data_IF_071369810702
#
_entry.id   IF_071369810702
#
_cell.length_a   1.000
_cell.length_b   1.000
_cell.length_c   1.000
_cell.angle_alpha   90.00
_cell.angle_beta   90.00
_cell.angle_gamma   90.00
#
_symmetry.space_group_name_H-M   'P 1'
#
loop_
_entity.id
_entity.type
_entity.pdbx_description
1 polymer ?
#
# COMPACT_ATOMS: atom_id res chain seq x y z
N UNK A 1 -3.29 -21.16 -0.86
CA UNK A 1 -4.18 -20.64 -0.54
C UNK A 1 -4.37 -19.13 -1.84
N UNK A 2 -3.38 -19.03 -2.43
CA UNK A 2 -2.49 -17.80 -3.36
C UNK A 2 -3.65 -18.05 -4.51
N UNK A 3 -3.89 -18.81 -5.13
CA UNK A 3 -4.74 -18.93 -6.64
C UNK A 3 -6.13 -18.35 -6.74
N UNK A 4 -6.46 -18.14 -5.35
CA UNK A 4 -7.93 -17.78 -5.95
C UNK A 4 -7.81 -15.89 -5.57
N UNK A 5 -6.66 -15.30 -5.06
CA UNK A 5 -6.93 -13.76 -4.98
C UNK A 5 -6.21 -13.26 -6.20
N UNK A 6 -5.54 -14.06 -6.69
CA UNK A 6 -4.94 -13.26 -8.29
C UNK A 6 -5.99 -13.26 -9.35
N UNK A 7 -6.68 -14.67 -8.92
CA UNK A 7 -8.04 -14.24 -10.53
C UNK A 7 -9.49 -13.54 -9.85
N UNK A 8 -9.29 -12.91 -8.51
CA UNK A 8 -9.99 -11.86 -8.25
C UNK A 8 -10.08 -10.63 -8.05
N UNK A 9 -8.49 -10.19 -7.83
CA UNK A 9 -8.18 -8.73 -7.97
C UNK A 9 -8.06 -8.21 -8.95
N UNK A 10 -8.97 -6.92 -8.86
CA UNK A 10 -9.30 -6.29 -10.01
C UNK A 10 -8.76 -5.17 -9.69
N UNK A 11 -7.71 -5.01 -11.11
CA UNK A 11 -6.37 -3.75 -11.24
C UNK A 11 -7.44 -2.38 -11.06
N UNK A 12 -6.64 -1.76 -10.38
CA UNK A 12 -7.77 -0.33 -10.06
C UNK A 12 -6.32 0.41 -10.45
N UNK A 13 -6.14 1.23 -11.51
CA UNK A 13 -5.33 2.39 -11.30
C UNK A 13 -5.91 3.08 -10.66
N UNK A 14 -4.88 4.15 -9.34
CA UNK A 14 -5.16 5.47 -8.36
C UNK A 14 -5.03 6.60 -9.59
N UNK A 15 -6.23 7.07 -9.80
CA UNK A 15 -6.35 7.85 -10.51
C UNK A 15 -5.47 9.40 -9.91
N UNK A 16 -5.75 9.46 -9.06
CA UNK A 16 -5.07 10.94 -8.36
C UNK A 16 -4.48 10.33 -7.05
N UNK A 17 -2.67 11.05 -6.85
CA UNK A 17 -2.12 10.33 -5.54
C UNK A 17 -3.03 10.98 -4.39
N UNK A 18 -2.47 10.12 -3.16
CA UNK A 18 -3.24 10.52 -1.76
C UNK A 18 -2.48 11.81 -1.26
N UNK A 19 -3.43 12.77 -0.88
CA UNK A 19 -2.73 13.96 -0.68
C UNK A 19 -1.60 14.11 0.50
N UNK A 20 -1.66 13.34 1.40
CA UNK A 20 -0.56 13.16 2.30
C UNK A 20 0.68 12.63 1.33
N UNK A 21 0.54 11.57 0.48
CA UNK A 21 1.49 11.15 -0.17
C UNK A 21 2.50 11.90 -0.96
N UNK A 22 1.75 12.76 -1.62
CA UNK A 22 1.68 14.38 -2.59
C UNK A 22 2.22 14.84 -1.75
N UNK A 23 2.16 15.07 -0.35
CA UNK A 23 3.03 16.34 0.48
C UNK A 23 3.97 15.04 1.14
N UNK A 24 4.07 14.14 1.41
CA UNK A 24 5.21 13.41 1.81
C UNK A 24 6.77 13.22 0.98
N UNK A 25 6.78 12.93 -0.15
CA UNK A 25 7.54 12.71 -0.86
C UNK A 25 8.51 14.52 -1.94
N UNK A 26 9.29 14.34 -1.82
CA UNK A 26 10.12 15.27 -2.19
C UNK A 26 8.96 16.05 -3.67
N UNK A 27 8.90 17.53 -3.49
CA UNK A 27 8.90 18.05 -4.31
C UNK A 27 9.63 18.12 -6.16
N UNK A 28 10.47 17.34 -5.82
CA UNK A 28 11.21 17.65 -7.16
C UNK A 28 11.45 15.81 -7.64
N UNK A 29 11.02 15.77 -8.91
CA UNK A 29 11.16 14.54 -9.44
C UNK A 29 12.36 14.58 -10.39
N UNK A 30 12.45 13.45 -10.98
CA UNK A 30 12.52 12.21 -10.64
C UNK A 30 12.91 11.63 -9.51
N UNK A 31 12.47 10.79 -9.00
CA UNK A 31 13.24 10.04 -7.69
C UNK A 31 13.40 8.77 -8.07
N UNK A 32 14.60 8.58 -7.37
CA UNK A 32 14.99 6.81 -6.85
C UNK A 32 14.27 6.68 -6.10
N UNK A 33 12.91 5.64 -6.40
CA UNK A 33 11.96 5.08 -5.51
C UNK A 33 11.86 3.49 -5.32
N UNK A 34 11.29 3.25 -4.27
CA UNK A 34 11.00 1.88 -3.80
C UNK A 34 9.30 1.88 -4.14
N UNK A 35 8.63 1.23 -4.21
CA UNK A 35 7.52 0.60 -3.69
C UNK A 35 7.23 -0.94 -3.31
N UNK A 36 6.97 -1.00 -1.89
CA UNK A 36 7.03 -2.26 -1.00
C UNK A 36 6.16 -2.81 -0.83
N UNK A 37 5.68 -3.80 -1.64
CA UNK A 37 4.12 -4.47 -1.47
C UNK A 37 3.15 -4.04 -2.46
N UNK A 38 4.01 -3.78 -4.39
CA UNK A 38 3.45 -2.73 -4.56
C UNK A 38 2.06 -3.40 -5.58
N UNK A 39 1.69 -4.57 -5.20
CA UNK A 39 0.79 -5.47 -6.04
C UNK A 39 0.90 -5.22 -7.38
N UNK A 40 -0.09 -4.73 -7.76
CA UNK A 40 -0.25 -4.73 -9.82
C UNK A 40 0.07 -3.17 -9.92
N UNK A 41 0.86 -2.26 -9.37
CA UNK A 41 1.46 -1.28 -9.17
C UNK A 41 0.56 -0.21 -9.45
N UNK A 42 -1.17 -0.08 -8.36
CA UNK A 42 -1.91 0.91 -8.81
C UNK A 42 -1.32 2.67 -9.03
N UNK A 43 -0.38 2.63 -8.27
CA UNK A 43 0.19 4.06 -7.97
C UNK A 43 1.18 4.19 -9.00
N UNK A 44 1.90 3.53 -9.85
CA UNK A 44 3.03 4.00 -10.77
C UNK A 44 1.99 4.51 -11.86
N UNK A 45 0.93 4.31 -12.21
CA UNK A 45 0.57 5.64 -13.33
C UNK A 45 0.22 6.97 -12.79
N UNK A 46 0.13 7.40 -11.58
CA UNK A 46 -0.40 8.69 -10.85
C UNK A 46 1.01 9.59 -10.48
N UNK A 47 2.22 8.22 -10.44
CA UNK A 47 3.20 9.13 -9.91
C UNK A 47 4.72 9.44 -11.33
N UNK A 48 3.87 8.56 -12.30
CA UNK A 48 4.35 9.08 -13.53
C UNK A 48 3.59 10.44 -14.50
N UNK A 49 2.30 10.52 -13.78
CA UNK A 49 1.24 11.70 -14.64
C UNK A 49 2.36 13.21 -13.78
N UNK A 50 2.29 12.81 -12.34
CA UNK A 50 2.77 13.84 -11.13
C UNK A 50 4.44 14.13 -12.01
N UNK A 51 5.17 13.50 -12.49
CA UNK A 51 6.68 13.11 -12.82
C UNK A 51 7.60 13.27 -11.42
N UNK A 52 7.07 12.36 -10.99
CA UNK A 52 7.89 11.98 -9.44
C UNK A 52 8.75 10.46 -9.59
N UNK A 53 8.41 10.34 -10.87
CA UNK A 53 9.20 8.92 -11.39
C UNK A 53 9.10 8.71 -13.08
N UNK A 54 10.24 8.48 -13.39
CA UNK A 54 10.56 8.38 -15.24
C UNK A 54 11.96 7.57 -15.63
N UNK A 55 11.88 7.17 -16.68
CA UNK A 55 13.25 6.02 -16.78
C UNK A 55 14.39 6.23 -16.45
N UNK A 56 14.74 7.54 -16.11
CA UNK A 56 15.53 7.89 -16.12
C UNK A 56 16.92 7.94 -14.41
N UNK A 57 15.56 7.91 -13.69
CA UNK A 57 16.18 6.84 -11.96
C UNK A 57 15.66 6.14 -12.28
N UNK A 58 16.37 4.93 -10.92
CA UNK A 58 15.86 3.51 -10.33
C UNK A 58 14.40 3.89 -9.93
N UNK A 59 13.48 3.06 -9.94
CA UNK A 59 12.32 2.46 -9.40
C UNK A 59 12.15 1.22 -9.71
N UNK A 60 11.64 0.37 -8.04
CA UNK A 60 11.57 -0.51 -7.88
C UNK A 60 10.21 -1.12 -7.07
N UNK A 61 9.80 -2.61 -7.93
CA UNK A 61 8.60 -2.20 -7.38
C UNK A 61 8.76 -4.06 -6.53
N UNK A 62 8.16 -4.32 -5.15
CA UNK A 62 8.79 -5.10 -4.45
C UNK A 62 6.96 -5.89 -4.35
N UNK A 63 7.21 -7.12 -4.40
CA UNK A 63 5.81 -7.87 -3.92
C UNK A 63 6.52 -9.39 -3.80
N UNK A 64 5.40 -10.12 -3.24
CA UNK A 64 5.99 -11.65 -2.61
C UNK A 64 5.30 -12.23 -4.26
N UNK A 65 4.34 -11.58 -5.03
CA UNK A 65 3.37 -12.28 -6.15
C UNK A 65 4.36 -12.23 -7.19
N UNK A 66 5.02 -13.67 -7.82
CA UNK A 66 5.59 -12.94 -9.00
C UNK A 66 4.51 -12.70 -10.36
N UNK A 67 3.66 -13.00 -10.27
CA UNK A 67 2.13 -12.44 -11.28
C UNK A 67 1.98 -11.25 -11.57
N UNK A 68 1.78 -10.69 -10.21
CA UNK A 68 1.56 -9.29 -9.79
C UNK A 68 2.79 -8.09 -10.48
N UNK A 69 3.88 -8.55 -10.38
CA UNK A 69 5.45 -8.23 -10.73
C UNK A 69 5.19 -8.31 -12.36
N UNK A 70 4.78 -9.41 -12.37
CA UNK A 70 4.93 -9.83 -14.61
C UNK A 70 4.07 -8.46 -14.99
N UNK A 71 2.67 -7.97 -14.21
CA UNK A 71 1.79 -7.11 -15.06
C UNK A 71 2.33 -5.73 -14.56
N UNK A 72 3.27 -5.64 -13.68
CA UNK A 72 3.79 -4.08 -13.49
C UNK A 72 4.94 -4.37 -14.62
N UNK A 73 5.52 -5.51 -15.24
CA UNK A 73 7.05 -5.26 -15.88
C UNK A 73 6.23 -5.22 -17.68
N UNK A 74 5.08 -5.25 -17.88
CA UNK A 74 4.09 -5.21 -18.90
C UNK A 74 4.28 -3.87 -19.07
N UNK A 75 3.82 -3.10 -18.09
CA UNK A 75 3.39 -1.95 -18.40
C UNK A 75 4.43 -1.07 -18.27
N UNK A 76 5.38 -1.26 -17.29
CA UNK A 76 6.52 -0.17 -17.38
C UNK A 76 7.80 -1.52 -17.20
N UNK A 77 8.17 -1.33 -18.37
CA UNK A 77 9.13 -2.01 -19.10
C UNK A 77 10.57 -1.86 -17.80
N UNK A 78 10.60 -0.63 -17.80
CA UNK A 78 11.52 -0.04 -17.11
C UNK A 78 12.09 0.19 -15.27
N UNK A 79 10.81 -0.45 -14.94
CA UNK A 79 10.40 -0.74 -13.61
C UNK A 79 11.13 -1.80 -13.17
N UNK A 80 12.09 -1.86 -12.13
CA UNK A 80 13.05 -2.86 -11.42
C UNK A 80 11.99 -3.69 -10.87
N UNK A 81 11.54 -4.99 -11.06
CA UNK A 81 10.54 -5.97 -9.61
C UNK A 81 11.42 -6.70 -9.39
N UNK A 82 11.23 -6.61 -8.15
CA UNK A 82 11.55 -7.58 -7.16
C UNK A 82 10.74 -8.78 -6.63
N UNK A 83 10.99 -9.52 -6.30
CA UNK A 83 10.12 -10.82 -5.26
C UNK A 83 10.81 -10.64 -4.28
N UNK A 84 10.33 -10.74 -3.50
CA UNK A 84 10.59 -10.34 -1.91
C UNK A 84 9.95 -9.89 -1.02
N UNK A 85 10.11 -9.93 0.11
CA UNK A 85 9.45 -9.40 1.50
C UNK A 85 9.60 -7.98 1.58
N UNK A 86 8.65 -7.43 2.22
CA UNK A 86 8.87 -5.76 2.34
C UNK A 86 9.93 -5.84 3.38
N UNK A 87 10.06 -6.43 4.28
CA UNK A 87 10.84 -6.40 5.39
C UNK A 87 12.84 -6.88 5.47
N UNK A 88 12.71 -7.58 4.29
CA UNK A 88 14.54 -7.94 3.55
C UNK A 88 14.22 -8.26 2.11
N UNK A 89 15.00 -6.82 1.33
CA UNK A 89 14.99 -6.32 0.28
C UNK A 89 16.29 -5.87 -0.33
N UNK A 90 17.29 -7.10 0.09
CA UNK A 90 18.79 -6.56 -0.54
C UNK A 90 19.71 -6.42 -1.78
N UNK A 91 18.20 -6.41 -3.08
CA UNK A 91 18.29 -5.72 -4.27
C UNK A 91 18.97 -4.48 -4.11
N UNK A 92 17.88 -3.56 -3.28
CA UNK A 92 18.18 -2.14 -3.07
C UNK A 92 19.12 -1.95 -1.65
N UNK A 93 20.27 -1.07 -2.54
CA UNK A 93 21.00 -0.45 -1.95
C UNK A 93 21.01 0.30 -0.88
N UNK A 94 21.60 0.38 0.34
CA UNK A 94 21.25 1.14 1.73
C UNK A 94 21.63 2.31 1.57
N UNK A 95 20.81 3.46 1.63
CA UNK A 95 21.04 5.15 1.68
C UNK A 95 20.79 5.03 -0.29
N UNK A 96 20.30 4.55 -0.23
CA UNK A 96 20.06 4.46 -2.03
C UNK A 96 18.60 5.16 -2.68
N UNK A 97 17.75 5.46 -1.60
CA UNK A 97 16.35 5.96 -2.71
C UNK A 97 15.90 7.52 -1.87
N UNK A 98 15.41 8.13 -2.67
CA UNK A 98 14.69 9.63 -2.54
C UNK A 98 13.29 8.68 -1.42
N UNK A 99 13.26 8.28 -2.02
CA UNK A 99 11.78 7.75 -1.69
C UNK A 99 11.30 6.19 -1.43
N UNK A 100 10.04 5.61 -0.83
CA UNK A 100 9.36 5.16 -0.18
C UNK A 100 8.61 4.63 0.30
N UNK A 101 7.65 4.08 -0.95
CA UNK A 101 5.57 4.14 -0.42
C UNK A 101 5.80 2.78 0.04
N UNK A 102 4.80 2.48 0.91
CA UNK A 102 4.37 1.02 0.74
C UNK A 102 2.59 1.30 1.62
N UNK A 103 1.98 0.58 0.75
CA UNK A 103 0.85 0.80 1.42
C UNK A 103 0.08 -0.46 1.93
N UNK A 104 -1.07 -0.71 2.61
CA UNK A 104 -1.44 -1.93 3.33
C UNK A 104 -0.37 -2.85 3.46
N UNK A 105 0.45 -2.69 3.73
CA UNK A 105 1.47 -3.71 4.31
C UNK A 105 1.98 -3.78 4.85
N UNK A 106 2.08 -3.23 6.26
CA UNK A 106 2.67 -3.50 7.51
C UNK A 106 1.84 -4.26 8.49
N UNK A 107 0.76 -4.59 8.64
CA UNK A 107 -0.27 -5.13 9.04
C UNK A 107 0.04 -6.91 8.35
N UNK A 108 0.43 -7.29 7.67
CA UNK A 108 1.60 -8.60 6.67
C UNK A 108 2.44 -9.20 6.81
N UNK A 109 3.63 -7.99 7.35
CA UNK A 109 4.35 -8.53 7.57
C UNK A 109 4.79 -9.17 8.54
N UNK A 110 5.42 -10.21 9.13
CA UNK A 110 5.63 -10.92 10.23
C UNK A 110 6.68 -10.04 11.28
N UNK A 111 7.40 -9.37 11.04
CA UNK A 111 7.94 -8.26 11.67
C UNK A 111 8.21 -6.84 11.35
N UNK A 112 7.56 -6.05 12.19
CA UNK A 112 7.17 -4.79 12.00
C UNK A 112 8.38 -3.71 12.03
N UNK A 113 9.21 -4.37 13.13
CA UNK A 113 10.18 -3.68 13.32
C UNK A 113 11.47 -3.72 12.40
N UNK A 114 11.28 -5.32 12.31
CA UNK A 114 12.77 -5.30 11.01
C UNK A 114 12.25 -4.19 9.09
N UNK A 115 11.08 -4.53 8.75
CA UNK A 115 9.76 -3.59 8.27
C UNK A 115 10.20 -2.41 8.04
N UNK A 116 10.12 -1.67 9.08
CA UNK A 116 10.23 -0.34 9.53
C UNK A 116 12.67 0.27 9.11
N UNK A 117 12.75 -0.93 9.70
CA UNK A 117 14.77 -0.52 9.93
C UNK A 117 14.93 -0.68 8.24
N UNK A 118 13.82 -1.92 7.58
CA UNK A 118 14.44 -2.00 6.49
C UNK A 118 13.99 -0.71 5.36
N UNK A 119 13.21 0.08 5.88
CA UNK A 119 12.95 1.10 5.18
C UNK A 119 13.58 2.18 5.10
N UNK A 120 14.07 2.64 6.58
CA UNK A 120 15.10 3.23 7.11
C UNK A 120 16.58 2.83 6.29
N UNK A 121 16.78 1.82 6.11
CA UNK A 121 17.85 1.16 5.60
C UNK A 121 18.25 1.75 3.88
N UNK A 122 17.02 1.49 3.20
CA UNK A 122 16.76 1.47 1.90
C UNK A 122 17.33 3.37 1.71
N UNK A 123 16.34 4.13 2.62
CA UNK A 123 16.57 5.69 2.60
C UNK A 123 17.68 6.09 2.45
N UNK A 124 17.89 7.26 1.79
CA UNK A 124 19.33 8.12 1.81
C UNK A 124 18.55 9.03 3.29
N UNK A 125 19.85 9.68 3.68
CA UNK A 125 19.65 10.98 4.56
C UNK A 125 18.68 11.89 4.28
N UNK A 126 17.66 12.63 4.99
CA UNK A 126 16.56 13.04 4.24
C UNK A 126 15.62 12.60 3.45
N UNK A 127 15.98 11.16 3.11
CA UNK A 127 14.51 10.56 2.45
C UNK A 127 13.53 10.54 2.98
N UNK A 128 12.76 10.15 2.69
CA UNK A 128 10.90 10.06 2.68
C UNK A 128 10.37 8.41 2.50
N UNK A 129 9.67 8.73 3.60
CA UNK A 129 8.91 7.49 3.07
C UNK A 129 7.28 8.00 3.59
N UNK A 130 6.41 7.25 2.55
CA UNK A 130 5.04 7.31 2.57
C UNK A 130 4.13 5.73 2.96
N UNK A 131 3.99 5.47 4.22
CA UNK A 131 3.23 4.04 5.13
C UNK A 131 1.68 4.36 5.08
N UNK A 132 1.11 3.26 4.79
CA UNK A 132 -0.36 3.15 5.66
C UNK A 132 -0.63 1.94 5.78
N UNK A 133 -1.47 1.63 6.80
CA UNK A 133 -1.87 0.57 7.67
C UNK A 133 -3.14 0.40 8.38
N UNK A 134 -4.18 -0.56 8.21
CA UNK A 134 -4.98 -0.84 8.80
C UNK A 134 -5.29 -0.40 10.13
N UNK A 135 -5.89 0.75 10.68
CA UNK A 135 -6.53 1.10 12.14
C UNK A 135 -8.20 1.05 12.44
N UNK A 136 -8.01 0.76 13.60
CA UNK A 136 -8.94 0.27 14.13
C UNK A 136 -9.55 1.07 15.47
N UNK A 137 -10.58 1.07 15.65
CA UNK A 137 -11.33 1.37 16.79
C UNK A 137 -11.66 0.35 17.87
N UNK A 138 -11.84 0.28 19.29
CA UNK A 138 -11.96 -1.02 20.21
C UNK A 138 -13.49 -1.71 19.76
N UNK A 139 -14.20 -0.44 19.30
CA UNK A 139 -15.87 -1.01 18.83
C UNK A 139 -16.19 -1.30 17.46
N UNK A 140 -14.76 -1.35 17.10
CA UNK A 140 -15.09 -1.08 15.07
C UNK A 140 -15.34 -2.59 14.72
N UNK A 141 -16.56 -2.55 13.96
CA UNK A 141 -17.17 -3.76 13.14
C UNK A 141 -16.96 -3.88 11.61
N UNK A 142 -16.96 -4.89 11.56
CA UNK A 142 -16.56 -6.00 9.99
C UNK A 142 -17.47 -7.15 9.94
N UNK A 143 -17.94 -7.56 9.00
CA UNK A 143 -18.92 -9.01 8.54
C UNK A 143 -17.45 -9.99 8.89
N UNK A 144 -16.83 -9.99 8.47
CA UNK A 144 -15.02 -10.87 8.30
C UNK A 144 -14.58 -11.21 9.97
N UNK A 145 -14.33 -12.38 10.39
CA UNK A 145 -14.19 -12.44 11.64
C UNK A 145 -12.79 -13.01 11.73
N UNK A 146 -11.68 -13.26 12.55
CA UNK A 146 -11.27 -14.12 12.85
C UNK A 146 -10.81 -14.17 14.52
N UNK A 147 -10.59 -15.51 15.18
CA UNK A 147 -10.80 -15.30 16.44
C UNK A 147 -12.34 -14.90 17.41
N UNK A 148 -12.66 -14.33 17.04
CA UNK A 148 -14.54 -13.80 17.25
C UNK A 148 -14.22 -12.26 16.95
N UNK A 149 -12.95 -11.85 16.86
CA UNK A 149 -12.75 -10.44 16.83
C UNK A 149 -13.31 -9.74 14.95
N UNK A 150 -13.69 -8.48 14.65
CA UNK A 150 -13.73 -8.15 13.70
C UNK A 150 -12.75 -7.98 13.45
N UNK A 151 -12.03 -8.07 11.59
CA UNK A 151 -10.97 -8.18 10.82
C UNK A 151 -11.35 -7.74 9.43
N UNK A 152 -10.65 -6.77 9.27
CA UNK A 152 -10.81 -5.75 7.66
C UNK A 152 -10.50 -7.18 6.89
N UNK A 153 -9.45 -7.79 6.62
CA UNK A 153 -9.11 -9.08 6.16
C UNK A 153 -8.21 -10.10 7.16
N UNK A 154 -8.95 -11.34 6.85
CA UNK A 154 -7.99 -12.64 7.76
C UNK A 154 -6.83 -12.46 7.18
N UNK A 155 -5.91 -12.38 6.41
CA UNK A 155 -4.56 -12.32 6.04
C UNK A 155 -3.92 -11.08 6.93
N UNK A 156 -4.58 -10.54 7.52
CA UNK A 156 -3.92 -9.56 8.21
C UNK A 156 -3.47 -10.15 9.73
N UNK A 157 -2.10 -10.16 9.53
CA UNK A 157 -1.15 -10.60 11.25
C UNK A 157 -1.49 -9.59 12.22
N UNK A 158 -1.93 -8.77 12.33
CA UNK A 158 -2.59 -7.28 13.34
C UNK A 158 -3.10 -6.13 12.34
N UNK A 159 -3.75 -5.40 13.07
CA UNK A 159 -4.66 -3.98 13.24
C UNK A 159 -4.42 -3.79 14.19
N UNK A 160 -4.04 -2.36 13.78
CA UNK A 160 -3.71 -1.36 14.91
C UNK A 160 -4.85 -1.02 15.92
N UNK A 161 -4.67 -0.56 17.20
CA UNK A 161 -5.67 -0.12 17.89
C UNK A 161 -5.85 0.93 18.58
N UNK A 162 -3.79 1.12 18.60
CA UNK A 162 -3.48 2.75 19.54
C UNK A 162 -2.77 3.02 19.06
N UNK A 163 -2.34 4.10 18.77
CA UNK A 163 -1.28 4.95 17.67
C UNK A 163 -0.36 5.37 18.70
N UNK A 164 -0.21 5.25 20.09
CA UNK A 164 1.55 5.21 20.77
C UNK A 164 1.60 4.09 20.32
N UNK A 165 1.78 3.22 20.16
CA UNK A 165 2.14 1.82 20.05
C UNK A 165 2.80 1.90 18.41
N UNK A 166 2.28 2.45 17.66
CA UNK A 166 2.03 2.58 16.37
C UNK A 166 3.96 4.22 16.27
N UNK A 167 3.59 4.96 16.71
CA UNK A 167 4.84 6.10 17.14
C UNK A 167 5.93 5.17 17.65
N UNK A 168 6.05 4.45 18.98
CA UNK A 168 6.68 3.81 19.38
C UNK A 168 7.66 2.99 18.26
N UNK A 169 6.80 2.03 17.11
CA UNK A 169 7.74 1.14 16.55
C UNK A 169 8.30 2.22 15.40
N UNK A 170 7.88 3.17 14.85
CA UNK A 170 8.26 4.04 13.90
C UNK A 170 9.85 4.64 14.56
N UNK A 171 9.61 5.32 16.40
CA UNK A 171 10.79 6.01 16.60
C UNK A 171 12.15 5.09 17.13
N UNK A 172 11.70 3.84 17.49
CA UNK A 172 12.43 2.59 17.97
C UNK A 172 13.24 1.90 16.55
N UNK A 173 12.80 2.10 15.26
CA UNK A 173 13.32 1.99 13.84
C UNK A 173 14.48 3.27 13.65
N UNK A 174 14.00 4.55 14.51
CA UNK A 174 14.64 5.54 13.76
C UNK A 174 14.15 6.17 12.87
N UNK A 175 13.04 6.30 12.41
CA UNK A 175 12.38 7.47 11.44
C UNK A 175 11.88 7.79 12.14
N UNK A 176 11.45 9.16 11.53
CA UNK A 176 10.63 10.25 12.31
C UNK A 176 9.33 10.32 11.69
N UNK A 177 8.17 10.23 11.93
CA UNK A 177 6.95 10.91 11.74
C UNK A 177 6.83 12.10 11.61
N UNK A 178 6.80 12.75 10.50
CA UNK A 178 6.37 14.09 9.94
C UNK A 178 5.13 14.24 9.76
N UNK A 179 4.21 13.75 9.41
CA UNK A 179 2.66 14.07 9.23
C UNK A 179 2.08 12.34 9.82
N UNK A 180 1.19 12.73 10.15
CA UNK A 180 0.06 11.47 10.35
C UNK A 180 -0.81 11.89 9.84
N UNK A 181 -1.77 11.03 9.08
CA UNK A 181 -3.42 11.43 9.14
C UNK A 181 -4.39 10.09 9.50
N UNK A 182 -5.35 10.55 9.46
CA UNK A 182 -6.32 8.89 9.30
C UNK A 182 -7.38 9.21 8.49
N UNK A 183 -7.85 8.54 7.65
CA UNK A 183 -8.83 8.34 6.70
C UNK A 183 -9.75 6.97 6.45
N UNK A 184 -11.41 7.58 6.72
CA UNK A 184 -12.38 6.75 6.77
C UNK A 184 -11.80 5.36 5.64
N UNK A 185 -12.07 3.82 6.27
CA UNK A 185 -12.05 2.97 4.99
C UNK A 185 -13.43 2.98 4.48
N UNK A 186 -13.75 3.03 3.20
CA UNK A 186 -14.87 2.66 2.57
C UNK A 186 -15.12 1.35 1.83
N UNK A 187 -16.20 0.97 2.00
CA UNK A 187 -17.11 -0.63 1.86
C UNK A 187 -17.75 -0.29 0.40
N UNK A 188 -17.41 -0.69 -0.40
CA UNK A 188 -18.29 -0.51 -1.66
C UNK A 188 -19.56 -1.35 -1.91
N UNK A 189 -20.87 -0.99 -1.21
CA UNK A 189 -22.18 -1.65 -0.87
C UNK A 189 -22.48 -2.72 -1.85
N UNK A 190 -21.79 -2.76 -3.27
CA UNK A 190 -22.40 -3.37 -4.09
C UNK A 190 -21.33 -4.87 -4.03
N UNK A 191 -20.51 -4.09 -3.74
CA UNK A 191 -19.55 -5.34 -4.25
C UNK A 191 -19.49 -7.45 -4.35
N UNK A 192 -20.65 -7.39 -2.77
CA UNK A 192 -20.86 -8.76 -2.53
C UNK A 192 -22.02 -8.96 -3.59
N UNK A 193 -22.97 -8.51 -4.34
CA UNK A 193 -23.37 -8.36 -5.21
C UNK A 193 -22.87 -8.91 -6.82
N UNK A 194 -22.17 -7.69 -6.88
CA UNK A 194 -20.93 -8.26 -7.86
C UNK A 194 -20.04 -9.41 -8.69
N UNK A 195 -20.13 -9.91 -6.73
CA UNK A 195 -19.32 -11.12 -6.45
C UNK A 195 -20.20 -12.44 -6.92
N UNK A 196 -21.42 -12.47 -6.89
CA UNK A 196 -22.68 -13.13 -7.03
C UNK A 196 -23.03 -13.25 -8.46
N UNK A 197 -23.01 -12.15 -9.27
CA UNK A 197 -23.72 -12.29 -10.50
C UNK A 197 -22.68 -12.66 -11.54
N UNK A 198 -21.44 -12.95 -10.85
CA UNK A 198 -20.38 -13.75 -11.96
C UNK A 198 -19.93 -12.75 -13.15
N UNK A 199 -19.10 -13.11 -13.79
CA UNK A 199 -18.48 -13.22 -15.36
C UNK A 199 -19.28 -11.93 -15.84
N UNK A 200 -20.42 -11.71 -16.06
CA UNK A 200 -21.08 -10.93 -17.20
C UNK A 200 -20.68 -9.22 -16.89
N UNK A 201 -20.66 -9.04 -15.93
CA UNK A 201 -20.14 -7.16 -15.56
C UNK A 201 -18.52 -7.59 -15.54
N UNK A 202 -17.64 -8.68 -15.74
CA UNK A 202 -16.33 -8.10 -16.19
C UNK A 202 -16.15 -7.51 -16.97
N UNK A 203 -16.80 -7.64 -18.56
CA UNK A 203 -16.43 -7.07 -19.30
C UNK A 203 -16.94 -5.33 -19.67
N UNK A 204 -17.68 -4.93 -18.65
CA UNK A 204 -17.85 -3.51 -18.75
C UNK A 204 -17.42 -2.69 -17.74
N UNK A 205 -16.45 -2.23 -17.96
CA UNK A 205 -15.82 -1.37 -16.57
C UNK A 205 -16.27 -0.17 -16.21
N UNK A 206 -17.09 0.44 -17.00
CA UNK A 206 -17.91 1.70 -16.43
C UNK A 206 -18.99 1.77 -15.82
N UNK A 207 -19.78 0.80 -15.93
CA UNK A 207 -20.99 -0.22 -14.98
C UNK A 207 -20.50 -0.88 -13.58
N UNK A 208 -19.15 -1.42 -13.69
CA UNK A 208 -18.48 -1.55 -12.46
C UNK A 208 -18.35 -0.47 -11.77
N UNK A 209 -17.89 0.15 -12.36
CA UNK A 209 -17.21 1.80 -11.44
C UNK A 209 -18.49 2.57 -10.92
N UNK A 210 -19.79 2.53 -11.84
CA UNK A 210 -20.69 3.03 -11.61
C UNK A 210 -21.43 2.29 -10.07
N UNK A 211 -21.40 1.35 -10.14
CA UNK A 211 -21.99 0.56 -9.10
C UNK A 211 -20.75 0.22 -7.81
N UNK A 212 -19.77 0.73 -7.87
CA UNK A 212 -18.73 1.12 -6.94
C UNK A 212 -19.12 2.29 -6.14
N UNK A 213 -19.34 3.43 -7.35
CA UNK A 213 -19.61 4.86 -6.55
C UNK A 213 -20.19 5.10 -5.23
N UNK A 214 -21.40 4.01 -4.90
CA UNK A 214 -22.12 3.65 -3.63
C UNK A 214 -21.26 3.11 -2.80
N UNK A 215 -20.53 3.88 -2.00
CA UNK A 215 -19.53 3.37 -0.82
C UNK A 215 -20.33 3.74 1.01
N UNK A 216 -19.77 2.72 1.67
CA UNK A 216 -20.03 3.39 3.07
C UNK A 216 -18.70 3.40 3.69
N UNK A 217 -18.61 4.08 4.88
CA UNK A 217 -17.73 4.12 5.67
C UNK A 217 -17.48 2.89 6.41
N UNK A 218 -17.01 2.22 6.79
CA UNK A 218 -16.81 1.02 7.38
C UNK A 218 -16.44 0.88 8.75
N UNK A 219 -17.35 1.04 9.91
CA UNK A 219 -18.06 1.21 11.18
C UNK A 219 -16.50 1.15 11.97
N UNK A 220 -15.85 2.54 12.47
CA UNK A 220 -14.45 2.18 13.61
C UNK A 220 -13.19 1.58 12.70
N UNK A 221 -13.38 1.77 11.12
CA UNK A 221 -12.10 1.26 10.28
C UNK A 221 -11.65 2.82 10.02
N UNK A 222 -9.77 2.91 9.61
CA UNK A 222 -9.43 4.11 8.62
C UNK A 222 -8.31 3.37 8.57
N UNK A 223 -7.98 3.96 7.25
CA UNK A 223 -6.23 4.01 6.43
C UNK A 223 -5.53 4.70 7.63
N UNK A 224 -4.66 4.45 8.39
CA UNK A 224 -3.88 5.09 9.09
C UNK A 224 -2.60 5.54 8.13
N UNK A 225 -2.26 6.50 7.35
CA UNK A 225 -1.13 7.57 6.69
C UNK A 225 -0.05 8.11 7.23
N UNK A 226 1.11 7.46 7.11
CA UNK A 226 2.14 8.31 8.25
C UNK A 226 2.97 8.70 6.54
N UNK A 227 3.65 9.83 6.56
CA UNK A 227 4.45 10.60 6.46
C UNK A 227 5.78 10.56 7.47
N UNK A 228 6.96 9.55 6.73
CA UNK A 228 8.11 9.37 7.09
C UNK A 228 9.68 10.20 6.97
N UNK A 229 10.34 9.99 7.82
CA UNK A 229 11.80 10.81 7.27
C UNK A 229 12.69 9.95 7.97
N UNK A 230 13.69 9.88 7.29
CA UNK A 230 15.47 9.37 8.22
C UNK A 230 15.92 10.58 8.40
#
# INVERSE_FOLDING_TARGET
MSERYTETAIHFDVERLPSLLERALPPVGPLTLADLGCGDGPLFPALADARLIDATRPVYAVDLEPERLAHVSERFAWIRTVVGSADHVPEIASGSLDAVISTMVMEHVPDEAAYLAEIRRMLRDGGRAYVTTVFKKRWAWYFRKRDGESVLDTSHLREYTDLASVQALVAASGLRIVALERRLLWFPLLDPLLFRIGGGLRSRPNARRALRAAKVPIPGYYNLELALER
#
